data_IF_913270285355
#
_entry.id   IF_913270285355
#
_cell.length_a   1.000
_cell.length_b   1.000
_cell.length_c   1.000
_cell.angle_alpha   90.00
_cell.angle_beta   90.00
_cell.angle_gamma   90.00
#
_symmetry.space_group_name_H-M   'P 1'
#
loop_
_entity.id
_entity.type
_entity.pdbx_description
1 polymer ?
#
# COMPACT_ATOMS: atom_id res chain seq x y z
N UNK A 1 15.80 -1.39 -3.42
CA UNK A 1 16.23 -1.92 -1.94
C UNK A 1 18.24 -1.56 -2.90
N UNK A 2 18.60 -2.26 -3.82
CA UNK A 2 20.11 -2.07 -3.85
C UNK A 2 20.64 -0.19 -4.48
N UNK A 3 19.67 0.53 -5.21
CA UNK A 3 20.17 1.52 -5.23
C UNK A 3 20.01 2.77 -3.82
N UNK A 4 19.05 2.50 -2.86
CA UNK A 4 19.34 2.89 -1.42
C UNK A 4 20.64 2.26 -0.52
N UNK A 5 20.81 1.35 -0.97
CA UNK A 5 22.06 0.47 -0.11
C UNK A 5 23.20 0.88 -0.68
N UNK A 6 23.69 1.66 -2.23
CA UNK A 6 24.58 2.24 -2.72
C UNK A 6 24.79 3.78 -2.21
N UNK A 7 23.41 4.37 -1.82
CA UNK A 7 23.97 5.64 -1.32
C UNK A 7 23.69 5.40 0.41
N UNK A 8 24.08 4.38 1.01
CA UNK A 8 24.39 4.27 2.26
C UNK A 8 23.47 3.92 3.21
N UNK A 9 21.96 3.84 3.15
CA UNK A 9 20.84 2.99 3.85
C UNK A 9 21.24 1.71 3.56
N UNK A 10 20.83 1.25 5.02
CA UNK A 10 20.40 -0.39 5.59
C UNK A 10 19.32 0.11 5.08
N UNK A 11 18.71 -1.28 4.18
CA UNK A 11 16.95 -1.38 3.23
C UNK A 11 16.85 -2.76 4.48
N UNK A 12 16.13 -2.94 5.37
CA UNK A 12 14.91 -3.77 6.01
C UNK A 12 13.66 -4.04 4.64
N UNK A 13 13.96 -5.27 4.17
CA UNK A 13 11.81 -5.21 3.35
C UNK A 13 11.96 -7.29 3.85
N UNK A 14 10.74 -7.50 4.05
CA UNK A 14 10.05 -8.75 4.22
C UNK A 14 8.52 -8.91 3.39
N UNK A 15 8.90 -10.41 2.96
CA UNK A 15 7.58 -10.43 2.69
C UNK A 15 6.64 -10.64 3.27
N UNK A 16 5.39 -9.94 3.22
CA UNK A 16 4.03 -9.59 4.44
C UNK A 16 3.10 -11.05 4.53
N UNK A 17 2.69 -11.31 5.41
CA UNK A 17 1.47 -11.89 6.09
C UNK A 17 0.95 -12.17 4.45
N UNK A 18 0.51 -13.64 4.19
CA UNK A 18 -0.22 -13.61 2.71
C UNK A 18 0.61 -13.43 0.96
N UNK A 19 1.67 -13.23 1.32
CA UNK A 19 2.76 -13.01 0.88
C UNK A 19 3.93 -13.58 -0.02
N UNK A 20 4.38 -14.07 -0.50
CA UNK A 20 5.89 -14.88 -0.71
C UNK A 20 6.02 -15.83 -0.18
N UNK A 21 6.95 -15.48 0.87
CA UNK A 21 7.89 -17.32 1.67
C UNK A 21 7.27 -16.69 3.10
N UNK A 22 6.62 -16.05 2.97
CA UNK A 22 5.58 -15.71 4.39
C UNK A 22 4.22 -16.06 4.12
N UNK A 23 3.98 -17.42 3.14
CA UNK A 23 2.66 -18.79 3.16
C UNK A 23 3.38 -19.69 3.58
N UNK A 24 2.44 -21.15 4.20
CA UNK A 24 2.88 -22.23 3.87
C UNK A 24 2.61 -22.98 2.40
N UNK A 25 1.84 -22.65 1.85
CA UNK A 25 1.43 -23.07 0.67
C UNK A 25 1.06 -21.39 -0.45
N UNK A 26 0.74 -22.25 -1.59
CA UNK A 26 -0.21 -21.12 -2.63
C UNK A 26 -1.79 -20.70 -2.40
N UNK A 27 -2.40 -21.38 -1.32
CA UNK A 27 -3.70 -21.21 -1.11
C UNK A 27 -3.55 -20.24 -0.35
N UNK A 28 -2.65 -20.02 0.41
CA UNK A 28 -2.53 -18.95 1.48
C UNK A 28 -1.99 -17.43 0.81
N UNK A 29 -1.90 -17.29 -0.49
CA UNK A 29 -1.60 -16.27 -0.91
C UNK A 29 -2.98 -15.03 -0.77
N UNK A 30 -2.87 -14.01 -0.36
CA UNK A 30 -3.38 -13.39 0.20
C UNK A 30 -4.30 -13.37 1.21
N UNK A 31 -4.31 -14.26 1.99
CA UNK A 31 -4.60 -14.53 3.16
C UNK A 31 -4.08 -14.02 4.51
N UNK A 32 -4.94 -13.35 4.84
CA UNK A 32 -4.39 -12.44 6.16
C UNK A 32 -4.30 -12.77 7.52
N UNK A 33 -5.10 -13.63 7.82
CA UNK A 33 -5.53 -14.14 9.15
C UNK A 33 -6.68 -13.32 10.09
N UNK A 34 -7.30 -14.13 11.10
CA UNK A 34 -8.11 -13.45 11.76
C UNK A 34 -8.32 -11.91 12.08
N UNK A 35 -7.19 -11.01 12.38
CA UNK A 35 -7.06 -9.77 12.43
C UNK A 35 -6.04 -8.97 11.31
N UNK A 36 -6.12 -9.37 10.34
CA UNK A 36 -5.05 -9.17 9.02
C UNK A 36 -4.63 -8.02 9.09
N UNK A 37 -5.17 -6.55 9.34
CA UNK A 37 -4.94 -5.22 9.47
C UNK A 37 -3.89 -5.22 10.67
N UNK A 38 -4.56 -5.65 11.79
CA UNK A 38 -3.54 -5.29 13.19
C UNK A 38 -2.52 -6.20 13.48
N UNK A 39 -2.52 -7.58 12.55
CA UNK A 39 -1.59 -8.39 12.18
C UNK A 39 -0.53 -7.82 11.52
N UNK A 40 -0.86 -7.28 9.87
CA UNK A 40 0.36 -6.89 9.33
C UNK A 40 1.20 -5.38 10.02
N UNK A 41 0.34 -4.76 10.51
CA UNK A 41 1.29 -3.12 10.63
C UNK A 41 2.16 -3.70 12.08
N UNK A 42 1.60 -4.92 12.96
CA UNK A 42 2.64 -5.13 14.10
C UNK A 42 4.03 -6.54 13.39
N UNK A 43 3.46 -7.04 12.11
CA UNK A 43 4.48 -7.77 11.36
C UNK A 43 5.85 -6.80 11.00
N UNK A 44 5.37 -5.37 10.54
CA UNK A 44 6.08 -4.11 10.32
C UNK A 44 6.63 -3.60 11.22
N UNK A 45 5.87 -3.84 12.51
CA UNK A 45 6.59 -3.01 13.76
C UNK A 45 7.63 -3.78 14.07
N UNK A 46 7.73 -5.28 14.61
CA UNK A 46 8.37 -6.12 14.71
C UNK A 46 10.10 -6.09 13.98
N UNK A 47 9.83 -5.57 12.21
CA UNK A 47 10.97 -5.93 11.47
C UNK A 47 11.69 -3.79 12.49
N UNK A 48 10.46 -3.22 12.66
CA UNK A 48 11.03 -1.76 12.21
C UNK A 48 12.19 -2.29 13.99
N UNK A 49 11.63 -2.80 14.83
CA UNK A 49 12.47 -3.01 16.29
C UNK A 49 13.68 -4.24 15.35
N UNK A 50 13.69 -5.32 14.75
CA UNK A 50 14.96 -6.07 14.51
C UNK A 50 15.98 -4.37 14.10
N UNK A 51 15.22 -3.95 12.85
CA UNK A 51 16.43 -2.32 12.30
C UNK A 51 17.10 -1.38 13.40
N UNK A 52 16.26 -1.33 14.12
CA UNK A 52 16.63 -0.44 15.57
C UNK A 52 17.59 -1.45 16.77
N UNK A 53 17.49 -2.09 16.58
CA UNK A 53 18.60 -3.10 17.29
C UNK A 53 19.91 -3.33 16.28
N UNK A 54 19.72 -4.01 15.27
CA UNK A 54 20.75 -3.89 14.28
C UNK A 54 21.70 -2.73 13.74
N UNK A 55 20.80 -1.46 13.88
CA UNK A 55 21.35 0.12 13.72
C UNK A 55 20.94 1.06 15.17
N UNK A 56 21.49 0.70 16.27
CA UNK A 56 21.30 1.55 17.28
C UNK A 56 21.31 2.79 16.70
N UNK A 57 20.42 3.71 16.97
CA UNK A 57 20.94 5.33 16.98
C UNK A 57 20.49 5.87 15.86
N UNK A 58 20.21 5.11 14.61
CA UNK A 58 20.50 5.70 13.27
C UNK A 58 18.76 6.20 12.99
N UNK A 59 18.73 7.08 11.99
CA UNK A 59 16.80 6.77 11.77
C UNK A 59 16.42 6.45 11.33
N UNK A 60 15.03 6.03 11.43
CA UNK A 60 14.34 4.79 10.77
C UNK A 60 13.25 5.95 9.84
N UNK A 61 13.30 5.46 8.33
CA UNK A 61 12.25 5.57 7.36
C UNK A 61 11.78 4.55 7.39
N UNK A 62 10.17 4.82 7.00
CA UNK A 62 9.26 3.79 6.42
C UNK A 62 8.95 4.07 5.13
N UNK A 63 8.92 3.23 4.16
CA UNK A 63 8.83 3.41 2.95
C UNK A 63 7.23 2.05 2.40
N UNK A 64 6.37 2.86 2.12
CA UNK A 64 5.00 1.84 1.43
C UNK A 64 4.78 2.02 0.25
N UNK A 65 4.43 0.80 -0.45
CA UNK A 65 3.75 1.63 -1.81
C UNK A 65 2.86 0.50 -2.59
N UNK A 66 1.38 0.92 -2.53
CA UNK A 66 -0.20 0.63 -3.05
C UNK A 66 -0.38 0.09 -1.50
N UNK A 67 -1.02 -0.89 -1.17
CA UNK A 67 -1.66 -1.61 -0.45
C UNK A 67 -0.06 -1.42 1.10
N UNK A 68 0.83 -1.58 0.55
CA UNK A 68 2.10 -1.08 1.49
C UNK A 68 2.11 0.20 2.30
N UNK A 69 1.63 1.14 1.32
CA UNK A 69 1.35 2.66 1.58
C UNK A 69 0.11 2.83 2.65
N UNK A 70 -0.81 2.10 2.59
CA UNK A 70 -1.75 1.90 3.43
C UNK A 70 -1.60 1.58 4.94
N UNK A 71 -0.60 0.93 4.72
CA UNK A 71 -0.19 0.31 5.83
C UNK A 71 0.95 0.88 6.93
N UNK A 72 1.31 1.71 6.36
CA UNK A 72 2.43 2.16 6.38
C UNK A 72 1.41 3.57 7.11
N UNK A 73 0.84 4.09 6.51
CA UNK A 73 -0.11 5.21 7.39
C UNK A 73 -0.90 4.58 8.33
N UNK A 74 -1.00 3.34 8.43
CA UNK A 74 -2.02 2.91 9.74
C UNK A 74 -0.73 2.66 10.82
N UNK A 75 0.38 2.22 10.44
CA UNK A 75 1.85 2.46 11.29
C UNK A 75 2.20 3.61 11.97
N UNK A 76 1.93 4.37 10.94
CA UNK A 76 2.51 5.83 11.02
C UNK A 76 1.68 6.37 12.48
N UNK A 77 0.48 6.02 12.71
CA UNK A 77 -0.77 6.81 13.33
C UNK A 77 -0.89 5.84 14.66
N UNK A 78 -0.11 4.21 14.88
CA UNK A 78 -0.06 3.09 15.80
C UNK A 78 1.19 3.41 16.22
N UNK A 79 2.49 3.67 15.77
CA UNK A 79 3.53 3.42 16.15
C UNK A 79 4.34 4.91 15.69
N UNK A 80 3.96 5.90 15.85
CA UNK A 80 4.98 7.24 15.46
C UNK A 80 6.31 7.86 15.80
N UNK A 81 6.60 7.27 16.87
CA UNK A 81 7.62 7.35 17.89
C UNK A 81 8.93 6.03 17.51
N UNK A 82 8.15 5.53 16.90
CA UNK A 82 9.47 4.04 15.90
C UNK A 82 10.12 4.80 14.61
N UNK A 83 9.80 5.49 13.86
CA UNK A 83 9.83 6.34 12.81
C UNK A 83 10.34 7.66 13.08
N UNK A 84 11.24 8.09 12.16
CA UNK A 84 11.68 9.35 11.80
C UNK A 84 11.56 10.45 10.37
N UNK A 85 10.46 9.01 9.62
CA UNK A 85 9.71 10.09 8.76
C UNK A 85 8.80 8.90 7.96
N UNK A 86 8.38 9.00 6.96
CA UNK A 86 7.51 8.25 6.30
C UNK A 86 7.25 8.78 4.93
N UNK A 87 7.39 7.85 3.95
CA UNK A 87 6.85 7.84 2.47
C UNK A 87 5.73 6.95 1.80
N UNK A 88 4.85 7.33 1.75
CA UNK A 88 3.49 6.75 0.67
C UNK A 88 3.27 7.23 -0.58
N UNK A 89 4.44 6.00 -1.44
CA UNK A 89 4.48 5.63 -2.57
C UNK A 89 2.86 5.37 -3.32
N UNK A 90 1.75 5.34 -4.26
CA UNK A 90 0.92 5.04 -4.80
C UNK A 90 -0.22 4.76 -3.80
N UNK A 91 0.04 5.94 -2.86
CA UNK A 91 -1.56 5.92 -1.99
C UNK A 91 -2.60 6.35 -2.28
N UNK A 92 -4.00 5.50 -1.83
CA UNK A 92 -5.16 6.61 -2.21
C UNK A 92 -5.98 7.30 -1.43
N UNK A 93 -6.80 8.22 -1.97
CA UNK A 93 -7.91 9.40 -0.96
C UNK A 93 -8.37 8.55 -0.32
N UNK A 94 -9.53 9.29 0.49
CA UNK A 94 -10.44 8.74 1.43
C UNK A 94 -11.43 7.63 0.67
N UNK A 95 -12.12 6.61 0.80
CA UNK A 95 -12.47 5.75 0.41
C UNK A 95 -13.79 5.47 1.28
N UNK A 96 -15.26 6.15 1.43
CA UNK A 96 -16.15 6.06 2.00
C UNK A 96 -16.74 4.55 1.48
N UNK A 97 -16.35 4.08 0.52
CA UNK A 97 -17.52 2.69 0.38
C UNK A 97 -16.76 1.83 0.81
N UNK A 98 -15.15 2.19 1.49
CA UNK A 98 -14.37 0.98 2.27
C UNK A 98 -15.49 0.21 3.26
N UNK A 99 -16.34 0.96 4.20
CA UNK A 99 -17.06 0.00 5.47
C UNK A 99 -17.68 -1.03 4.52
N UNK A 100 -18.41 -0.60 3.43
CA UNK A 100 -19.64 -1.74 2.56
C UNK A 100 -18.53 -2.34 2.05
N UNK A 101 -17.44 -2.24 1.42
CA UNK A 101 -16.38 -3.45 0.99
C UNK A 101 -16.15 -4.46 1.90
N UNK A 102 -15.72 -4.33 3.18
CA UNK A 102 -15.65 -5.04 4.12
C UNK A 102 -16.54 -5.89 4.68
N UNK A 103 -17.64 -5.00 4.96
CA UNK A 103 -19.05 -5.70 5.01
C UNK A 103 -19.24 -7.14 4.37
N UNK A 104 -19.35 -6.60 3.06
CA UNK A 104 -19.69 -7.30 1.64
C UNK A 104 -18.43 -8.69 1.85
N UNK A 105 -17.49 -8.36 1.49
CA UNK A 105 -16.43 -9.27 2.18
C UNK A 105 -16.46 -10.45 3.74
N UNK A 106 -16.72 -9.87 4.59
CA UNK A 106 -17.37 -10.60 5.41
C UNK A 106 -18.13 -11.51 5.24
N UNK A 107 -19.49 -11.06 4.37
CA UNK A 107 -20.54 -12.04 4.46
C UNK A 107 -20.09 -12.63 3.54
N UNK A 108 -19.36 -12.89 2.38
CA UNK A 108 -18.80 -13.75 1.31
C UNK A 108 -17.95 -14.67 2.48
N UNK A 109 -16.94 -14.25 3.22
CA UNK A 109 -16.13 -15.00 3.74
C UNK A 109 -17.12 -15.90 4.85
N UNK A 110 -17.80 -15.42 5.41
CA UNK A 110 -18.64 -16.46 6.14
C UNK A 110 -19.75 -17.10 5.55
N UNK A 111 -19.97 -17.03 4.12
CA UNK A 111 -21.28 -18.04 3.47
C UNK A 111 -20.05 -19.28 2.41
N UNK A 112 -18.89 -18.61 2.42
CA UNK A 112 -17.66 -19.58 1.25
C UNK A 112 -16.64 -19.78 2.09
N UNK A 113 -16.49 -19.35 3.16
CA UNK A 113 -14.70 -19.60 3.69
C UNK A 113 -14.27 -18.53 3.16
N UNK A 114 -13.15 -18.60 4.05
CA UNK A 114 -12.12 -17.67 4.50
C UNK A 114 -10.93 -17.35 3.46
N UNK A 115 -10.93 -18.51 2.83
CA UNK A 115 -10.18 -18.59 1.67
C UNK A 115 -10.65 -18.46 0.21
N UNK A 116 -11.80 -18.24 0.22
CA UNK A 116 -12.90 -18.32 -0.72
C UNK A 116 -11.69 -16.76 -1.88
N UNK A 117 -11.78 -17.14 -2.95
CA UNK A 117 -11.29 -16.17 -4.25
C UNK A 117 -12.75 -15.82 -4.75
N UNK A 118 -13.02 -14.06 -4.39
CA UNK A 118 -14.01 -13.66 -4.92
C UNK A 118 -13.94 -12.52 -6.64
N UNK A 119 -13.97 -13.45 -7.20
CA UNK A 119 -14.30 -12.24 -8.61
C UNK A 119 -14.87 -11.11 -8.32
N UNK A 120 -16.08 -11.14 -7.70
CA UNK A 120 -16.83 -9.89 -7.90
C UNK A 120 -15.97 -8.74 -6.64
N UNK A 121 -15.39 -9.32 -5.74
CA UNK A 121 -14.35 -8.55 -4.77
C UNK A 121 -13.39 -8.02 -5.57
N UNK A 122 -12.78 -8.84 -6.31
CA UNK A 122 -11.57 -8.61 -7.43
C UNK A 122 -12.20 -6.90 -8.34
N UNK A 123 -13.23 -7.55 -8.74
CA UNK A 123 -13.96 -6.56 -9.99
C UNK A 123 -14.16 -5.01 -8.76
N UNK A 124 -14.83 -5.26 -7.51
CA UNK A 124 -14.85 -4.14 -7.24
C UNK A 124 -13.92 -3.40 -6.45
N UNK A 125 -12.44 -4.03 -6.42
CA UNK A 125 -11.32 -3.49 -5.43
C UNK A 125 -10.46 -2.82 -7.34
N UNK A 126 -10.32 -3.58 -8.22
CA UNK A 126 -9.53 -3.41 -9.28
C UNK A 126 -9.93 -3.22 -10.37
N UNK A 127 -11.12 -3.76 -10.59
CA UNK A 127 -12.23 -3.69 -11.81
C UNK A 127 -12.38 -2.22 -13.20
N UNK A 128 -11.75 -1.50 -12.34
CA UNK A 128 -11.79 0.37 -13.17
C UNK A 128 -10.42 0.88 -13.30
N UNK A 129 -8.99 0.08 -12.97
CA UNK A 129 -7.92 0.70 -13.09
C UNK A 129 -7.68 1.05 -14.71
N UNK A 130 -7.52 0.17 -15.33
CA UNK A 130 -6.93 0.22 -16.64
C UNK A 130 -8.21 1.54 -17.69
N UNK A 131 -9.12 1.49 -17.44
CA UNK A 131 -9.88 2.81 -17.65
C UNK A 131 -9.15 3.62 -18.73
N UNK A 132 -7.92 4.02 -18.19
CA UNK A 132 -7.20 4.87 -18.67
C UNK A 132 -6.34 4.74 -19.12
N UNK A 133 -5.38 3.07 -19.98
CA UNK A 133 -4.38 2.86 -20.61
C UNK A 133 -5.11 2.09 -21.92
N UNK A 134 -3.96 1.37 -22.41
CA UNK A 134 -4.32 0.97 -23.55
C UNK A 134 -4.90 -0.61 -23.45
N UNK A 135 -5.17 -0.95 -22.18
CA UNK A 135 -6.02 -2.28 -21.84
C UNK A 135 -5.77 -3.25 -22.78
N UNK A 136 -4.43 -3.75 -23.26
CA UNK A 136 -3.55 -5.00 -23.17
C UNK A 136 -3.48 -6.24 -22.63
N UNK A 137 -3.25 -5.50 -21.60
CA UNK A 137 -3.86 -6.60 -20.14
C UNK A 137 -4.51 -6.08 -19.29
N UNK A 138 -4.69 -6.85 -18.05
CA UNK A 138 -5.36 -6.75 -16.89
C UNK A 138 -4.31 -6.05 -16.12
N UNK A 139 -3.06 -5.83 -16.07
CA UNK A 139 -2.14 -4.82 -15.28
C UNK A 139 -1.50 -3.97 -16.08
N UNK A 140 -1.58 -3.46 -17.39
CA UNK A 140 -1.18 -2.27 -17.78
C UNK A 140 -1.45 -1.25 -16.43
N UNK A 141 -2.16 -0.36 -16.02
CA UNK A 141 -2.27 0.32 -15.08
C UNK A 141 -0.90 0.43 -14.38
N UNK A 142 -0.36 -0.81 -14.03
CA UNK A 142 1.05 -0.84 -13.00
C UNK A 142 1.83 0.29 -13.95
N UNK A 143 2.67 0.09 -15.16
CA UNK A 143 3.85 1.11 -15.33
C UNK A 143 3.66 0.94 -17.21
N UNK A 144 4.21 2.11 -17.72
CA UNK A 144 4.57 1.77 -18.77
C UNK A 144 5.18 1.17 -19.59
N UNK A 145 6.05 1.21 -18.43
CA UNK A 145 7.11 -0.40 -18.81
C UNK A 145 6.49 -1.58 -19.30
N UNK A 146 6.02 -2.08 -20.78
CA UNK A 146 5.40 -3.24 -20.77
C UNK A 146 6.43 -4.44 -20.41
N UNK A 147 7.32 -4.46 -20.16
CA UNK A 147 8.80 -5.12 -20.36
C UNK A 147 8.45 -5.59 -18.24
N UNK A 148 8.08 -4.20 -17.34
CA UNK A 148 8.10 -4.56 -16.12
C UNK A 148 6.41 -5.21 -15.92
N UNK A 149 5.60 -4.35 -16.76
CA UNK A 149 4.04 -5.32 -16.59
C UNK A 149 4.34 -6.74 -17.30
N UNK A 150 4.73 -7.28 -18.01
CA UNK A 150 5.63 -8.55 -18.12
C UNK A 150 5.67 -9.36 -17.57
N UNK A 151 6.84 -8.56 -16.93
CA UNK A 151 7.37 -9.77 -15.22
C UNK A 151 6.43 -9.20 -14.20
N UNK A 152 5.62 -8.77 -13.86
CA UNK A 152 4.68 -8.63 -13.06
C UNK A 152 3.56 -10.07 -13.36
N UNK A 153 3.11 -10.18 -14.42
CA UNK A 153 2.33 -10.87 -15.04
C UNK A 153 2.52 -12.96 -14.92
N UNK A 154 4.12 -12.67 -15.04
CA UNK A 154 5.07 -14.23 -15.19
C UNK A 154 5.09 -14.42 -14.25
N UNK A 155 5.28 -13.27 -13.15
CA UNK A 155 5.42 -14.09 -11.67
C UNK A 155 4.13 -14.80 -10.59
N UNK A 156 4.57 -16.25 -10.06
CA UNK A 156 3.15 -16.72 -9.46
C UNK A 156 2.73 -16.09 -8.46
N UNK A 157 4.22 -14.97 -7.83
CA UNK A 157 3.77 -14.48 -6.41
C UNK A 157 3.09 -13.02 -6.54
N UNK A 158 3.01 -13.03 -8.32
CA UNK A 158 2.26 -11.68 -8.30
C UNK A 158 0.59 -11.43 -8.76
N UNK A 159 -0.10 -10.77 -9.16
CA UNK A 159 -1.05 -10.65 -9.80
C UNK A 159 -2.42 -11.90 -9.33
N UNK A 160 -2.04 -12.42 -8.46
CA UNK A 160 -3.20 -13.43 -7.59
C UNK A 160 -4.12 -12.79 -7.01
N UNK A 161 -5.59 -13.71 -7.58
CA UNK A 161 -6.71 -12.73 -6.49
C UNK A 161 -6.86 -13.54 -4.68
N UNK A 162 -7.02 -12.10 -4.37
CA UNK A 162 -7.23 -11.79 -2.63
C UNK A 162 -8.33 -13.29 -2.12
N UNK A 163 -8.34 -13.63 -1.01
CA UNK A 163 -8.97 -14.93 -0.60
C UNK A 163 -10.26 -13.22 0.13
N UNK A 164 -11.40 -14.21 0.61
CA UNK A 164 -12.43 -13.37 1.15
C UNK A 164 -11.85 -12.27 2.35
N UNK A 165 -11.08 -13.03 3.27
CA UNK A 165 -10.23 -12.50 4.47
C UNK A 165 -9.85 -11.10 4.05
N UNK A 166 -8.70 -11.88 2.35
CA UNK A 166 -7.89 -10.64 2.41
C UNK A 166 -8.41 -9.18 1.92
N UNK A 167 -9.66 -9.44 1.15
CA UNK A 167 -10.34 -8.74 0.76
C UNK A 167 -11.14 -8.00 1.95
N UNK A 168 -11.61 -8.42 3.02
CA UNK A 168 -11.78 -7.95 3.76
C UNK A 168 -10.97 -7.11 4.63
N UNK A 169 -9.97 -7.60 4.84
CA UNK A 169 -8.59 -6.81 5.54
C UNK A 169 -8.42 -5.41 4.80
N UNK A 170 -8.27 -5.75 3.52
CA UNK A 170 -7.61 -4.46 2.60
C UNK A 170 -8.91 -3.72 2.80
N UNK A 171 -10.36 -3.73 2.87
CA UNK A 171 -11.24 -2.76 2.80
C UNK A 171 -11.82 -1.84 4.30
N UNK A 172 -10.75 -2.95 5.51
CA UNK A 172 -10.91 -2.59 6.80
C UNK A 172 -9.71 -1.62 6.87
N UNK A 173 -8.36 -1.78 6.31
CA UNK A 173 -7.27 -1.10 6.10
C UNK A 173 -7.89 0.48 5.10
N UNK A 174 -8.30 0.35 4.29
CA UNK A 174 -8.70 1.34 3.80
C UNK A 174 -9.84 2.50 4.40
N UNK A 175 -10.75 1.83 5.31
CA UNK A 175 -11.75 2.51 5.97
C UNK A 175 -11.04 3.29 7.24
N UNK A 176 -9.92 2.39 7.61
CA UNK A 176 -9.50 3.13 8.83
C UNK A 176 -8.62 4.16 8.53
N UNK A 177 -7.84 4.51 7.22
CA UNK A 177 -7.06 5.20 7.10
C UNK A 177 -7.66 5.85 6.11
N UNK A 178 -9.18 6.55 5.93
CA UNK A 178 -10.14 7.52 5.34
C UNK A 178 -10.69 8.18 6.31
N UNK A 179 -10.92 8.19 7.90
CA UNK A 179 -11.85 8.08 8.68
C UNK A 179 -10.69 9.74 9.40
N UNK A 180 -11.40 10.80 9.67
CA UNK A 180 -11.15 12.36 10.77
C UNK A 180 -10.37 11.64 11.68
N UNK A 181 -10.43 10.51 12.47
CA UNK A 181 -9.46 10.09 14.04
C UNK A 181 -8.03 9.62 13.28
N UNK A 182 -7.91 8.83 12.00
CA UNK A 182 -6.75 8.52 11.51
C UNK A 182 -5.93 9.76 11.44
N UNK A 183 -6.60 11.09 10.71
CA UNK A 183 -5.65 12.08 10.12
C UNK A 183 -4.87 13.18 11.73
N UNK A 184 -6.20 12.84 13.05
CA UNK A 184 -5.72 12.99 14.04
C UNK A 184 -4.66 12.57 15.48
N UNK A 185 -5.00 10.79 14.53
CA UNK A 185 -3.34 10.29 15.07
C UNK A 185 -2.60 10.19 14.70
N UNK A 186 -2.06 10.57 13.66
CA UNK A 186 -1.08 10.86 12.81
C UNK A 186 -0.40 12.57 13.76
N UNK A 187 1.38 12.07 14.02
CA UNK A 187 1.53 13.48 14.74
C UNK A 187 2.00 14.45 13.72
N UNK A 188 1.55 15.66 14.59
CA UNK A 188 1.18 16.90 13.20
C UNK A 188 2.79 17.54 12.47
N UNK A 189 4.13 16.83 13.73
CA UNK A 189 5.45 17.16 13.65
C UNK A 189 6.23 15.73 12.61
N UNK A 190 5.47 14.48 12.30
CA UNK A 190 6.10 13.79 10.91
C UNK A 190 6.31 14.13 10.06
N UNK A 191 7.88 13.92 9.61
CA UNK A 191 7.83 13.88 8.10
C UNK A 191 7.34 13.02 7.29
N UNK A 192 6.60 13.68 6.79
CA UNK A 192 5.93 12.56 5.38
C UNK A 192 5.95 13.03 3.86
N UNK A 193 6.24 12.18 3.01
CA UNK A 193 6.51 12.47 1.62
C UNK A 193 5.62 11.55 0.78
N UNK A 194 4.39 11.89 -0.20
CA UNK A 194 3.37 12.08 -0.63
C UNK A 194 4.22 11.32 -2.43
N UNK A 195 4.49 10.19 -2.84
CA UNK A 195 4.53 10.37 -3.78
C UNK A 195 3.97 9.17 -5.29
N UNK A 196 2.98 9.79 -6.10
CA UNK A 196 2.79 9.19 -6.78
C UNK A 196 2.56 9.04 -8.09
N UNK A 197 2.51 8.64 -9.74
CA UNK A 197 2.06 9.11 -10.98
C UNK A 197 1.27 9.96 -10.89
N UNK A 198 1.19 10.51 -12.20
CA UNK A 198 -0.21 11.34 -12.23
C UNK A 198 -1.47 9.93 -13.24
N UNK A 199 -0.76 9.15 -13.47
CA UNK A 199 -2.08 8.52 -14.30
C UNK A 199 -2.27 6.73 -13.20
N UNK A 200 -1.75 7.35 -11.99
CA UNK A 200 -1.95 6.11 -10.97
C UNK A 200 -3.74 6.25 -10.92
N UNK A 201 -4.16 4.97 -11.24
CA UNK A 201 -5.99 4.45 -10.89
C UNK A 201 -6.40 4.90 -9.25
N UNK A 202 -5.23 4.32 -8.21
CA UNK A 202 -5.27 4.11 -7.01
C UNK A 202 -5.03 5.45 -6.35
N UNK A 203 -4.41 6.20 -6.87
CA UNK A 203 -4.55 7.69 -6.20
C UNK A 203 -5.45 8.76 -6.93
N UNK A 204 -6.53 8.28 -7.75
CA UNK A 204 -7.70 8.75 -8.55
C UNK A 204 -6.89 9.73 -9.48
N UNK A 205 -5.62 9.11 -10.76
CA UNK A 205 -5.17 10.21 -10.82
C UNK A 205 -4.58 11.15 -10.63
N UNK A 206 -3.95 10.84 -9.30
CA UNK A 206 -2.91 12.26 -8.38
C UNK A 206 -4.42 13.17 -7.23
N UNK A 207 -6.01 12.91 -7.61
CA UNK A 207 -6.76 14.00 -6.55
C UNK A 207 -6.88 13.16 -5.28
N UNK A 208 -7.03 11.92 -5.32
CA UNK A 208 -6.56 11.03 -3.55
C UNK A 208 -5.67 11.32 -3.11
N UNK A 209 -5.04 11.39 -3.66
CA UNK A 209 -3.36 11.81 -3.28
C UNK A 209 -3.24 13.29 -2.91
N UNK A 210 -3.37 13.76 -3.23
CA UNK A 210 -3.62 15.06 -3.35
C UNK A 210 -5.08 15.86 -1.55
N UNK A 211 -5.57 14.82 -2.14
CA UNK A 211 -7.05 15.26 -0.83
C UNK A 211 -6.47 14.35 0.50
N UNK A 212 -5.64 13.99 0.70
CA UNK A 212 -4.80 13.14 1.43
C UNK A 212 -3.80 14.15 2.26
N UNK A 213 -2.65 14.88 1.11
CA UNK A 213 -1.96 16.10 1.58
C UNK A 213 -2.45 17.31 1.72
N UNK A 214 -3.61 17.56 1.35
CA UNK A 214 -4.15 19.05 1.88
C UNK A 214 -5.33 18.61 3.04
N UNK A 215 -5.71 17.52 3.96
CA UNK A 215 -6.27 16.99 4.49
C UNK A 215 -5.51 17.33 5.75
N UNK A 216 -4.13 16.33 5.55
CA UNK A 216 -2.63 16.63 6.41
C UNK A 216 -2.34 18.22 6.98
N UNK A 217 -2.54 19.13 5.75
CA UNK A 217 -2.28 20.34 5.80
C UNK A 217 -3.06 21.16 6.42
N UNK A 218 -4.42 20.88 5.94
CA UNK A 218 -5.22 21.76 7.10
C UNK A 218 -5.54 21.14 8.51
N UNK A 219 -5.23 19.95 8.99
CA UNK A 219 -5.16 19.27 10.29
C UNK A 219 -3.64 20.16 11.49
N UNK A 220 -2.97 20.77 10.62
CA UNK A 220 -1.64 21.06 11.13
C UNK A 220 -0.47 20.53 10.98
N UNK A 221 -0.68 19.33 9.94
CA UNK A 221 0.79 18.98 9.61
C UNK A 221 1.84 19.58 9.04
N UNK A 222 2.68 20.00 9.54
CA UNK A 222 4.02 20.77 9.14
C UNK A 222 4.74 20.47 8.01
N UNK A 223 5.11 19.38 8.02
CA UNK A 223 6.22 18.55 7.85
C UNK A 223 5.68 17.35 6.69
N UNK A 224 4.94 17.97 5.63
CA UNK A 224 4.26 17.15 4.65
C UNK A 224 4.60 17.68 3.06
N UNK A 225 4.94 16.60 2.08
CA UNK A 225 5.53 17.35 0.92
C UNK A 225 4.93 16.72 0.10
N UNK A 226 4.23 16.54 -1.17
CA UNK A 226 3.99 15.97 -2.19
C UNK A 226 4.35 16.33 -3.65
N UNK A 227 5.23 15.25 -4.27
CA UNK A 227 5.34 14.83 -5.49
C UNK A 227 4.25 13.92 -6.85
N UNK A 228 4.28 15.02 -7.70
CA UNK A 228 3.02 13.83 -8.62
C UNK A 228 4.15 13.27 -9.89
N UNK A 229 4.34 12.37 -10.10
CA UNK A 229 5.28 12.43 -11.67
C UNK A 229 4.40 12.48 -12.97
N UNK A 230 4.73 13.82 -14.24
CA UNK A 230 3.82 13.17 -14.78
C UNK A 230 4.00 12.61 -16.05
N UNK A 231 2.50 11.59 -15.96
CA UNK A 231 2.55 10.51 -17.06
C UNK A 231 2.60 9.49 -16.36
N UNK A 232 3.33 9.20 -15.43
CA UNK A 232 3.74 7.78 -14.20
C UNK A 232 2.26 7.13 -14.19
N UNK A 233 2.91 5.40 -13.84
CA UNK A 233 1.56 4.96 -13.12
C UNK A 233 1.98 4.57 -11.92
N UNK A 234 1.30 3.42 -11.75
CA UNK A 234 1.11 2.95 -10.37
C UNK A 234 2.43 2.56 -9.70
N UNK A 235 3.17 2.24 -10.35
CA UNK A 235 5.02 1.64 -9.71
C UNK A 235 5.82 2.86 -10.48
N UNK A 236 5.97 3.49 -9.65
CA UNK A 236 7.42 4.46 -9.80
C UNK A 236 8.47 3.76 -9.57
N UNK A 237 8.60 3.27 -9.07
CA UNK A 237 9.87 2.47 -8.92
C UNK A 237 10.30 1.76 -9.90
N UNK A 238 9.22 1.02 -11.16
CA UNK A 238 9.33 0.12 -11.97
C UNK A 238 8.87 1.31 -13.52
N UNK A 239 8.63 2.01 -13.38
CA UNK A 239 8.50 3.41 -14.74
C UNK A 239 9.86 3.24 -15.23
N UNK A 240 9.98 3.64 -16.65
CA UNK A 240 10.93 3.68 -17.35
C UNK A 240 11.78 4.53 -16.61
N UNK A 241 11.98 6.06 -16.43
CA UNK A 241 11.82 7.00 -15.60
C UNK A 241 12.00 7.11 -14.19
N UNK A 242 12.29 5.98 -13.68
CA UNK A 242 12.38 5.51 -12.38
C UNK A 242 13.34 6.34 -11.62
N UNK A 243 14.43 6.59 -12.39
CA UNK A 243 15.57 7.07 -11.85
C UNK A 243 15.39 8.40 -11.64
N UNK A 244 14.50 9.41 -12.32
CA UNK A 244 14.13 10.93 -11.80
C UNK A 244 12.78 10.50 -10.52
N UNK A 245 13.14 9.54 -9.91
CA UNK A 245 12.45 9.14 -8.95
C UNK A 245 12.80 9.01 -7.09
#
# INVERSE_FOLDING_TARGET
AVELCKNGYAVFICDLLGYGNSVSDDSELGYFGENGVESLVDDMKQLNDIARREYPGLPVYLFGHSMGSFLARAYTAKYPDTIDGTIWCGTSGANPAAGLGAALARAIEKRSGDHHRSDFLNSLAFGKYNKRTENETQFDWLSKDKEEVKKYIDDDYCGFVFTANGFETLFSLLKQISGKDWYRAVPNDKPIFLIAGENDPVGEYGKGVNEVFMTLKKTGHSSVEMKLYPGDRHELLNEIDRDAV
#
